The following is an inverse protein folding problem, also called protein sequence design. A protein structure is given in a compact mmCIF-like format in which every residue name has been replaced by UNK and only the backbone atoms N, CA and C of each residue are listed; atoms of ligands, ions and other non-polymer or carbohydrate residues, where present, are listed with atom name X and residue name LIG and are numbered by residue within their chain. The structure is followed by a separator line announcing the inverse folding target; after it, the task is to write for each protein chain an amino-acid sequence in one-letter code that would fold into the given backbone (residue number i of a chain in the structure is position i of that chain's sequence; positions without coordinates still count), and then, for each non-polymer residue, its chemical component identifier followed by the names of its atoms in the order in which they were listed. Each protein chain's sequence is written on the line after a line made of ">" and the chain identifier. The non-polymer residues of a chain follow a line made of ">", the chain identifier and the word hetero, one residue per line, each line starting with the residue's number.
data_IF_484079203036
#
_entry.id   IF_484079203036
#
_cell.length_a   1.000
_cell.length_b   1.000
_cell.length_c   1.000
_cell.angle_alpha   90.00
_cell.angle_beta   90.00
_cell.angle_gamma   90.00
#
_symmetry.space_group_name_H-M   'P 1'
#
loop_
_entity.id
_entity.type
_entity.pdbx_description
1 polymer ?
#
# COMPACT_ATOMS: atom_id res chain seq x y z
N UNK A 1 -1.33 -18.18 29.19
CA UNK A 1 -0.59 -18.40 27.52
C UNK A 1 -1.24 -17.44 26.39
N UNK A 2 -2.52 -17.25 26.49
CA UNK A 2 -3.24 -17.12 24.90
C UNK A 2 -2.98 -15.12 25.07
N UNK A 3 -2.40 -14.47 26.04
CA UNK A 3 -2.38 -13.50 25.79
C UNK A 3 -0.66 -12.97 25.09
N UNK A 4 0.40 -14.22 25.38
CA UNK A 4 1.32 -13.89 24.78
C UNK A 4 1.45 -14.49 23.42
N UNK A 5 0.41 -15.55 22.80
CA UNK A 5 0.04 -15.53 21.38
C UNK A 5 -0.66 -14.66 21.13
N UNK A 6 -1.86 -13.73 21.58
CA UNK A 6 -1.72 -12.93 20.51
C UNK A 6 -1.16 -11.82 20.35
N UNK A 7 -0.32 -11.19 21.30
CA UNK A 7 1.05 -10.34 21.19
C UNK A 7 1.81 -10.73 20.00
N UNK A 8 2.33 -11.96 20.11
CA UNK A 8 3.33 -12.61 19.32
C UNK A 8 2.34 -12.83 17.91
N UNK A 9 1.46 -12.85 17.50
CA UNK A 9 0.60 -13.14 16.43
C UNK A 9 0.32 -11.42 15.90
N UNK A 10 0.02 -10.40 17.00
CA UNK A 10 0.16 -9.28 16.58
C UNK A 10 1.13 -8.91 15.49
N UNK A 11 2.52 -8.77 16.29
CA UNK A 11 3.85 -8.51 15.99
C UNK A 11 4.59 -9.65 14.57
N UNK A 12 3.64 -10.36 14.16
CA UNK A 12 4.18 -11.05 13.04
C UNK A 12 3.24 -10.59 11.81
N UNK A 13 2.26 -10.15 12.08
CA UNK A 13 1.09 -10.02 10.92
C UNK A 13 1.37 -8.26 11.04
N UNK A 14 1.45 -7.23 12.16
CA UNK A 14 2.24 -6.17 11.72
C UNK A 14 3.39 -6.07 10.54
N UNK A 15 4.79 -6.93 11.21
CA UNK A 15 5.91 -6.88 10.41
C UNK A 15 5.71 -7.26 9.05
N UNK A 16 4.85 -8.43 8.78
CA UNK A 16 4.36 -8.45 6.69
C UNK A 16 3.40 -7.86 6.34
N UNK A 17 2.89 -7.38 7.32
CA UNK A 17 1.87 -5.45 6.85
C UNK A 17 2.60 -4.43 5.93
N UNK A 18 3.95 -4.14 7.36
CA UNK A 18 4.56 -3.12 7.31
C UNK A 18 5.55 -3.66 5.89
N UNK A 19 6.35 -4.55 5.97
CA UNK A 19 6.94 -5.36 4.82
C UNK A 19 6.22 -5.11 3.51
N UNK A 20 5.01 -5.60 3.25
CA UNK A 20 4.36 -5.59 2.10
C UNK A 20 4.12 -4.00 1.69
N UNK A 21 3.61 -3.03 2.77
CA UNK A 21 3.24 -1.45 2.41
C UNK A 21 4.65 -0.94 1.47
N UNK A 22 6.19 -1.40 2.47
CA UNK A 22 7.25 -0.96 1.93
C UNK A 22 7.80 -1.78 0.81
N UNK A 23 8.13 -2.25 0.15
CA UNK A 23 8.27 -3.39 -0.59
C UNK A 23 7.02 -2.68 -1.97
N UNK A 24 5.83 -2.83 -1.57
CA UNK A 24 4.86 -2.74 -2.47
C UNK A 24 4.79 -1.48 -3.23
N UNK A 25 4.96 -0.35 -2.42
CA UNK A 25 4.91 0.92 -2.42
C UNK A 25 5.95 1.57 -4.11
N UNK A 26 7.01 1.05 -3.71
CA UNK A 26 7.99 1.45 -4.86
C UNK A 26 7.76 0.56 -6.24
N UNK A 27 7.27 -0.54 -5.99
CA UNK A 27 6.75 -1.74 -7.04
C UNK A 27 5.85 -1.25 -8.37
N UNK A 28 5.35 -2.28 -9.37
CA UNK A 28 4.10 -1.64 -10.33
C UNK A 28 2.98 -1.85 -9.37
N UNK A 29 2.06 -1.04 -9.55
CA UNK A 29 0.68 -0.69 -9.29
C UNK A 29 0.18 -1.03 -10.43
N UNK A 30 0.42 -1.71 -11.59
CA UNK A 30 -0.15 -1.37 -12.59
C UNK A 30 0.58 -2.46 -13.86
N UNK A 31 0.45 -3.11 -14.39
CA UNK A 31 1.46 -3.83 -15.72
C UNK A 31 0.60 -3.62 -17.28
N UNK A 32 0.87 -3.51 -18.28
CA UNK A 32 0.38 -3.62 -19.49
C UNK A 32 -0.31 -4.75 -20.01
N UNK A 33 -1.28 -5.19 -20.65
CA UNK A 33 -2.32 -6.33 -20.85
C UNK A 33 -0.76 -7.53 -21.42
N UNK A 34 -1.09 -8.48 -21.49
CA UNK A 34 0.12 -9.14 -22.26
C UNK A 34 1.35 -9.74 -21.72
N UNK A 35 1.70 -8.70 -20.69
CA UNK A 35 2.99 -8.61 -20.49
C UNK A 35 3.36 -9.57 -19.13
N UNK A 36 4.41 -10.31 -19.22
CA UNK A 36 4.41 -10.83 -17.97
C UNK A 36 4.29 -10.64 -16.40
N UNK A 37 3.95 -10.38 -15.37
CA UNK A 37 4.55 -9.92 -14.06
C UNK A 37 5.56 -10.29 -13.54
N UNK A 38 7.04 -11.19 -14.25
CA UNK A 38 7.92 -11.18 -13.46
C UNK A 38 9.32 -10.95 -13.97
N UNK A 39 8.83 -10.81 -15.17
CA UNK A 39 10.06 -10.55 -16.07
C UNK A 39 10.20 -8.14 -15.91
N UNK A 40 11.36 -7.80 -16.21
CA UNK A 40 11.17 -6.52 -17.16
C UNK A 40 10.76 -6.12 -18.47
N UNK A 41 9.34 -6.51 -18.33
CA UNK A 41 8.38 -5.48 -18.51
C UNK A 41 8.15 -4.22 -18.01
N UNK A 42 7.47 -3.07 -19.03
CA UNK A 42 7.07 -1.87 -18.80
C UNK A 42 5.98 -1.98 -17.11
N UNK A 43 5.91 -1.44 -16.63
CA UNK A 43 5.12 -1.20 -15.65
C UNK A 43 4.76 0.49 -15.19
N UNK A 44 3.87 0.38 -14.73
CA UNK A 44 3.50 1.53 -13.89
C UNK A 44 2.90 1.75 -12.69
N UNK A 45 4.02 2.48 -11.60
CA UNK A 45 4.33 2.39 -10.44
C UNK A 45 3.46 3.94 -9.83
N UNK A 46 3.31 3.98 -8.24
CA UNK A 46 2.51 5.36 -8.20
C UNK A 46 3.16 6.13 -8.43
N UNK A 47 4.86 6.34 -8.48
CA UNK A 47 5.54 7.56 -9.10
C UNK A 47 5.76 7.82 -10.34
N UNK A 48 5.47 6.89 -11.41
CA UNK A 48 5.30 7.14 -12.62
C UNK A 48 5.74 5.88 -13.46
N UNK A 49 6.02 6.03 -14.95
CA UNK A 49 6.13 4.64 -15.41
C UNK A 49 7.51 4.24 -15.94
N UNK A 50 7.85 3.05 -16.28
CA UNK A 50 9.07 2.89 -16.08
C UNK A 50 8.75 1.31 -17.74
N UNK A 51 9.71 1.33 -18.71
CA UNK A 51 9.54 0.62 -19.51
C UNK A 51 10.24 -0.76 -19.31
N UNK A 52 11.35 -0.62 -17.86
CA UNK A 52 12.10 -1.96 -17.50
C UNK A 52 11.76 -1.53 -16.11
N UNK A 53 11.06 -2.69 -15.70
CA UNK A 53 9.95 -2.23 -14.00
C UNK A 53 11.06 -2.65 -13.04
N UNK A 54 12.60 -3.74 -13.24
CA UNK A 54 13.16 -3.40 -12.26
C UNK A 54 14.41 -2.50 -12.02
N UNK A 55 14.31 -1.60 -13.22
CA UNK A 55 15.41 -0.12 -13.07
C UNK A 55 14.92 0.79 -12.50
N UNK A 56 15.80 1.55 -11.90
CA UNK A 56 15.78 2.91 -11.10
C UNK A 56 15.31 3.92 -11.95
N UNK A 57 15.76 4.21 -12.73
CA UNK A 57 15.20 5.45 -13.68
C UNK A 57 13.86 5.26 -14.29
N UNK A 58 12.94 6.18 -13.77
CA UNK A 58 11.84 6.31 -14.73
C UNK A 58 11.85 7.22 -15.86
N UNK A 59 10.95 7.11 -17.03
CA UNK A 59 10.80 7.20 -18.12
C UNK A 59 10.33 8.31 -18.36
N UNK A 60 8.95 8.12 -17.68
CA UNK A 60 7.91 9.52 -17.35
C UNK A 60 7.82 9.47 -15.55
N UNK A 61 7.40 10.67 -15.29
CA UNK A 61 7.43 11.03 -14.02
C UNK A 61 5.09 10.91 -13.82
N UNK A 62 4.72 10.42 -12.88
CA UNK A 62 2.97 10.89 -12.45
C UNK A 62 2.33 11.74 -13.00
N UNK A 63 3.09 12.88 -12.39
CA UNK A 63 2.96 14.35 -12.40
C UNK A 63 2.95 14.55 -14.15
N UNK A 64 3.71 14.09 -14.76
CA UNK A 64 3.98 14.25 -16.45
C UNK A 64 3.17 13.48 -17.40
N UNK A 65 3.07 12.38 -16.89
CA UNK A 65 1.96 11.28 -17.21
C UNK A 65 0.57 11.88 -17.44
N UNK A 66 0.32 12.29 -16.25
CA UNK A 66 -0.89 12.70 -16.06
C UNK A 66 -1.10 14.28 -16.43
N UNK A 67 -0.33 14.84 -17.02
CA UNK A 67 -0.44 16.22 -17.08
C UNK A 67 -2.08 17.20 -17.55
N UNK A 68 -2.38 16.18 -18.60
CA UNK A 68 -3.43 15.92 -19.65
C UNK A 68 -4.84 15.91 -18.43
N UNK A 69 -5.10 14.80 -17.67
CA UNK A 69 -6.02 14.21 -16.58
C UNK A 69 -5.75 14.79 -15.36
N UNK A 70 -5.92 16.36 -14.77
CA UNK A 70 -6.12 16.47 -13.57
C UNK A 70 -6.56 15.88 -12.17
N UNK A 71 -7.48 15.41 -12.55
CA UNK A 71 -8.21 14.57 -11.50
C UNK A 71 -7.55 13.14 -11.09
N UNK A 72 -6.98 12.17 -12.28
CA UNK A 72 -5.85 11.34 -12.07
C UNK A 72 -5.03 12.02 -11.54
N UNK A 73 -4.09 12.95 -11.77
CA UNK A 73 -2.69 13.68 -11.22
C UNK A 73 -2.91 13.92 -9.84
N UNK A 74 -3.86 14.53 -9.35
CA UNK A 74 -4.43 14.51 -7.98
C UNK A 74 -4.91 13.34 -7.25
N UNK A 75 -5.36 12.35 -7.48
CA UNK A 75 -5.45 11.15 -6.95
C UNK A 75 -4.65 10.33 -6.78
N UNK A 76 -3.34 10.43 -7.96
CA UNK A 76 -2.26 9.79 -7.77
C UNK A 76 -0.83 10.31 -6.86
N UNK A 77 -0.77 12.03 -6.65
CA UNK A 77 -0.70 12.55 -5.53
C UNK A 77 -0.74 12.12 -4.81
N UNK A 78 -2.09 12.10 -4.20
CA UNK A 78 -2.68 12.15 -2.08
C UNK A 78 -2.50 10.66 -2.63
N UNK A 79 -2.19 9.39 -3.32
CA UNK A 79 -1.85 8.20 -3.13
C UNK A 79 -0.49 8.34 -2.63
N UNK A 80 0.63 9.12 -3.36
CA UNK A 80 1.92 8.76 -3.14
C UNK A 80 1.95 9.57 -1.48
N UNK A 81 1.81 10.56 -1.34
CA UNK A 81 1.46 11.31 0.08
C UNK A 81 1.04 10.35 1.18
N UNK A 82 0.04 9.68 0.69
CA UNK A 82 -0.66 8.63 1.64
C UNK A 82 0.09 7.37 1.93
N UNK A 83 0.40 6.90 0.74
CA UNK A 83 0.96 5.88 1.04
C UNK A 83 2.77 5.83 2.14
N UNK A 84 3.19 7.17 1.82
CA UNK A 84 4.52 7.53 2.56
C UNK A 84 4.08 7.56 3.90
N UNK A 85 3.51 8.54 3.95
CA UNK A 85 2.72 8.22 5.73
C UNK A 85 2.47 6.99 5.82
N UNK A 86 1.62 5.78 5.51
CA UNK A 86 1.36 4.30 5.85
C UNK A 86 2.52 3.94 5.99
N UNK A 87 3.81 4.21 5.12
CA UNK A 87 5.00 3.35 5.54
C UNK A 87 5.77 3.61 6.87
N UNK A 88 5.59 4.94 7.21
CA UNK A 88 5.97 5.86 8.35
C UNK A 88 4.51 5.36 9.74
N UNK A 89 3.49 5.09 9.57
CA UNK A 89 2.56 4.47 10.24
C UNK A 89 2.64 2.98 10.83
N UNK A 90 2.75 2.38 9.80
CA UNK A 90 2.52 1.11 9.86
C UNK A 90 4.14 0.05 10.60
N UNK A 91 5.78 1.12 10.39
CA UNK A 91 6.54 1.05 10.84
C UNK A 91 6.64 1.35 12.13
N UNK A 92 5.84 2.66 12.50
CA UNK A 92 5.57 2.84 13.91
C UNK A 92 5.00 2.00 15.06
N UNK A 93 3.67 1.55 14.21
CA UNK A 93 3.06 0.81 14.78
C UNK A 93 3.85 -0.98 14.78
N UNK A 94 4.41 -1.41 13.73
CA UNK A 94 5.23 -2.73 13.19
C UNK A 94 6.35 -2.15 15.38
N UNK A 95 7.19 -1.48 15.18
CA UNK A 95 8.26 -1.01 16.27
C UNK A 95 7.83 -1.21 17.50
N UNK A 96 6.75 -0.56 17.74
CA UNK A 96 5.83 -0.85 18.74
C UNK A 96 5.24 -1.99 19.76
N UNK A 97 4.86 -2.87 18.09
CA UNK A 97 4.15 -4.20 18.75
C UNK A 97 5.20 -4.87 19.01
N UNK A 98 6.92 -4.51 18.53
CA UNK A 98 7.53 -5.85 18.50
C UNK A 98 8.13 -5.34 20.09
N UNK A 99 8.31 -3.76 20.30
CA UNK A 99 8.49 -3.41 22.16
C UNK A 99 7.41 -4.24 23.06
N UNK A 100 6.25 -3.99 22.78
CA UNK A 100 5.01 -4.77 23.57
C UNK A 100 5.24 -6.78 24.03
N UNK A 101 6.05 -7.10 23.33
CA UNK A 101 5.99 -8.72 23.58
C UNK A 101 7.26 -8.29 24.58
N UNK A 102 7.99 -7.62 24.77
CA UNK A 102 9.51 -7.49 26.02
C UNK A 102 8.61 -6.55 27.33
N UNK A 103 8.04 -5.33 26.51
CA UNK A 103 7.65 -4.19 27.91
C UNK A 103 6.20 -3.78 27.92
N UNK A 104 5.57 -3.60 29.18
CA UNK A 104 4.29 -2.89 29.12
C UNK A 104 3.38 -2.58 28.33
N UNK A 105 2.09 -3.55 29.25
CA UNK A 105 0.82 -3.08 28.11
C UNK A 105 -0.28 -1.75 27.77
N UNK A 106 0.72 -0.60 28.54
CA UNK A 106 0.42 0.75 27.55
C UNK A 106 0.20 0.99 26.06
N UNK A 107 1.18 0.21 25.81
CA UNK A 107 1.45 0.44 24.55
C UNK A 107 0.36 -0.48 23.73
N UNK A 108 -0.66 -1.04 23.79
CA UNK A 108 -1.44 -1.78 23.08
C UNK A 108 -2.88 -0.53 22.32
N UNK A 109 -3.18 0.14 23.33
CA UNK A 109 -3.80 1.03 22.63
C UNK A 109 -3.41 2.31 21.69
N UNK A 110 -1.76 2.66 21.89
CA UNK A 110 -1.28 3.39 21.00
C UNK A 110 -1.30 2.50 19.40
N UNK A 111 -0.94 1.34 19.72
CA UNK A 111 -0.77 0.44 18.44
C UNK A 111 -1.86 0.33 17.92
N UNK A 112 -3.32 0.01 18.65
CA UNK A 112 -4.69 -0.21 17.71
C UNK A 112 -5.02 1.48 17.17
N UNK A 113 -4.37 2.87 17.66
CA UNK A 113 -4.77 3.79 16.99
C UNK A 113 -3.32 4.10 15.70
N UNK A 114 -2.46 3.61 15.81
CA UNK A 114 -1.71 3.53 14.39
C UNK A 114 -2.03 2.39 13.67
N UNK A 115 -2.95 1.53 13.49
CA UNK A 115 -3.15 0.58 12.62
C UNK A 115 -4.27 1.12 12.66
N UNK A 116 -5.88 1.77 13.21
CA UNK A 116 -6.36 2.62 12.86
C UNK A 116 -6.44 3.36 11.45
N UNK A 117 -5.11 4.13 12.14
CA UNK A 117 -4.86 5.23 11.05
C UNK A 117 -3.91 4.68 9.78
N UNK A 118 -3.37 3.72 10.29
CA UNK A 118 -2.42 2.54 9.14
C UNK A 118 -3.46 2.28 7.96
N UNK A 119 -4.79 1.70 8.55
CA UNK A 119 -5.63 1.29 7.50
C UNK A 119 -6.63 2.34 6.95
N UNK A 120 -7.03 3.00 7.50
CA UNK A 120 -7.42 4.47 6.44
C UNK A 120 -6.24 4.99 5.85
N UNK A 121 -5.24 5.51 6.42
CA UNK A 121 -4.48 6.07 4.80
C UNK A 121 -3.87 4.93 4.05
N UNK A 122 -3.86 3.99 4.11
CA UNK A 122 -3.54 2.77 3.06
C UNK A 122 -5.04 2.71 2.36
N UNK A 123 -5.74 2.32 2.88
CA UNK A 123 -7.11 2.01 2.73
C UNK A 123 -7.49 3.06 1.66
N UNK A 124 -7.07 4.21 1.78
CA UNK A 124 -7.45 5.63 0.71
C UNK A 124 -6.66 5.03 -0.47
N UNK A 125 -5.47 5.20 -0.43
CA UNK A 125 -4.27 4.76 -1.45
C UNK A 125 -5.01 3.77 -2.17
N UNK A 126 -5.05 2.34 -1.72
CA UNK A 126 -5.70 1.34 -2.68
C UNK A 126 -6.97 1.76 -3.39
N UNK A 127 -7.82 2.28 -3.14
CA UNK A 127 -9.10 2.78 -3.22
C UNK A 127 -9.28 3.36 -4.29
N UNK A 128 -8.52 4.93 -4.12
CA UNK A 128 -8.04 5.69 -5.01
C UNK A 128 -7.35 4.96 -6.57
N UNK A 129 -6.45 4.09 -6.36
CA UNK A 129 -5.70 3.43 -7.19
C UNK A 129 -6.93 2.41 -7.94
N UNK A 130 -8.01 1.58 -7.60
CA UNK A 130 -9.18 1.14 -7.66
C UNK A 130 -10.24 1.91 -8.70
N UNK A 131 -10.53 3.56 -8.27
CA UNK A 131 -11.38 4.34 -8.61
C UNK A 131 -10.49 4.38 -10.60
N UNK A 132 -9.21 5.00 -10.33
CA UNK A 132 -8.05 5.42 -11.33
C UNK A 132 -8.47 4.09 -12.66
N UNK A 133 -8.62 2.80 -11.88
CA UNK A 133 -8.84 1.64 -12.72
C UNK A 133 -10.16 1.33 -13.80
N UNK A 134 -10.96 1.40 -13.12
CA UNK A 134 -12.25 1.35 -13.22
C UNK A 134 -13.06 2.78 -14.04
N UNK A 135 -12.69 4.22 -13.70
CA UNK A 135 -13.05 5.13 -13.83
C UNK A 135 -12.79 5.89 -15.32
N UNK A 136 -13.64 6.13 -16.44
CA UNK A 136 -13.40 6.96 -17.42
C UNK A 136 -13.75 8.11 -17.54
N UNK A 137 -12.80 8.83 -17.26
CA UNK A 137 -12.56 10.25 -16.80
C UNK A 137 -13.01 11.13 -18.10
N UNK A 138 -12.86 10.66 -19.32
CA UNK A 138 -13.21 10.92 -21.15
C UNK A 138 -12.38 11.78 -20.80
N UNK A 139 -12.29 12.71 -22.47
CA UNK A 139 -11.71 13.61 -23.21
C UNK A 139 -9.89 12.87 -22.98
N UNK A 140 -9.19 11.96 -23.43
CA UNK A 140 -7.86 11.27 -23.96
C UNK A 140 -7.92 10.61 -22.49
N UNK A 141 -8.42 10.50 -21.48
CA UNK A 141 -8.27 9.60 -20.50
C UNK A 141 -9.05 8.50 -19.88
N UNK A 142 -8.41 7.46 -20.86
CA UNK A 142 -9.59 6.42 -20.82
C UNK A 142 -9.21 5.49 -19.61
N UNK A 143 -10.34 4.67 -18.94
CA UNK A 143 -10.05 3.81 -18.17
C UNK A 143 -8.62 3.21 -17.74
N UNK A 144 -7.53 2.53 -17.10
CA UNK A 144 -6.75 2.34 -17.09
C UNK A 144 -6.87 0.36 -17.47
N UNK A 145 -8.02 -0.05 -16.92
CA UNK A 145 -8.29 -1.17 -17.10
C UNK A 145 -8.14 -1.56 -18.45
N UNK A 146 -8.68 -0.39 -19.41
CA UNK A 146 -8.34 -1.00 -20.83
C UNK A 146 -6.98 -1.59 -20.88
N UNK A 147 -6.17 -1.05 -20.36
CA UNK A 147 -4.77 -1.31 -21.06
C UNK A 147 -3.78 -2.07 -20.13
N UNK A 148 -4.09 -1.98 -18.40
CA UNK A 148 -3.49 -2.41 -17.78
C UNK A 148 -4.16 -3.76 -17.02
N UNK A 149 -3.26 -4.80 -16.58
CA UNK A 149 -3.82 -5.58 -15.14
C UNK A 149 -3.16 -4.95 -13.78
N UNK A 150 -3.74 -5.55 -12.76
CA UNK A 150 -2.92 -5.04 -11.55
C UNK A 150 -1.72 -5.45 -11.28
N UNK A 151 -0.79 -5.06 -10.87
CA UNK A 151 0.84 -5.21 -10.55
C UNK A 151 0.91 -5.88 -9.08
N UNK A 152 1.89 -6.17 -8.59
CA UNK A 152 1.99 -6.95 -7.94
C UNK A 152 2.31 -6.05 -6.27
N UNK A 153 2.67 -5.05 -6.72
CA UNK A 153 2.61 -3.74 -5.81
C UNK A 153 1.50 -3.42 -5.15
N UNK A 154 0.56 -3.67 -6.16
CA UNK A 154 -1.07 -3.01 -5.92
C UNK A 154 -1.65 -4.26 -4.75
N UNK A 155 -1.35 -5.86 -5.06
CA UNK A 155 -1.44 -6.88 -4.81
C UNK A 155 -0.92 -6.92 -2.84
N UNK A 156 0.39 -6.21 -3.31
CA UNK A 156 0.32 -6.44 -1.70
C UNK A 156 0.14 -5.40 -1.05
N UNK A 157 0.00 -4.16 -1.66
CA UNK A 157 -1.02 -3.22 -0.83
C UNK A 157 -2.17 -3.38 -0.09
N UNK A 158 -2.73 -4.23 -0.76
CA UNK A 158 -4.57 -4.68 -0.33
C UNK A 158 -4.22 -5.91 0.99
N UNK A 159 -3.03 -6.51 0.47
CA UNK A 159 -2.77 -7.55 1.25
C UNK A 159 -2.50 -7.34 2.82
N UNK A 160 -1.49 -6.22 2.47
CA UNK A 160 -0.73 -5.59 3.84
C UNK A 160 -1.95 -4.69 4.88
N UNK A 161 -3.02 -3.65 3.71
CA UNK A 161 -4.13 -3.59 4.22
C UNK A 161 -5.40 -5.10 5.06
N UNK A 162 -4.97 -5.90 4.53
CA UNK A 162 -6.07 -6.99 5.11
C UNK A 162 -5.49 -7.44 6.88
N UNK A 163 -4.47 -7.35 6.21
CA UNK A 163 -3.18 -7.94 7.33
C UNK A 163 -3.32 -7.09 8.50
N UNK A 164 -3.44 -5.81 8.33
CA UNK A 164 -3.48 -4.43 9.41
C UNK A 164 -4.84 -4.72 10.30
N UNK A 165 -5.79 -4.55 9.62
CA UNK A 165 -7.02 -5.52 10.00
C UNK A 165 -7.21 -6.45 10.55
N UNK A 166 -6.45 -7.46 10.03
CA UNK A 166 -6.40 -8.56 11.17
C UNK A 166 -5.78 -7.87 12.61
N UNK A 167 -4.87 -7.36 12.54
CA UNK A 167 -3.93 -6.86 13.82
C UNK A 167 -4.75 -6.20 14.72
N UNK A 168 -5.65 -5.05 14.19
CA UNK A 168 -6.63 -4.57 14.91
C UNK A 168 -7.50 -5.69 15.80
N UNK A 169 -8.25 -6.93 15.00
CA UNK A 169 -9.35 -7.67 15.33
C UNK A 169 -8.14 -8.00 16.56
N UNK A 170 -6.93 -8.45 16.71
CA UNK A 170 -6.16 -9.44 17.33
C UNK A 170 -5.99 -8.57 18.51
N UNK A 171 -5.91 -7.05 18.23
CA UNK A 171 -5.38 -6.40 19.64
C UNK A 171 -6.87 -5.97 20.32
N UNK A 172 -8.13 -6.00 19.70
CA UNK A 172 -9.44 -5.87 20.12
C UNK A 172 -9.62 -7.05 21.22
N UNK A 173 -9.31 -7.55 20.65
CA UNK A 173 -9.77 -9.66 21.49
C UNK A 173 -8.89 -9.86 22.32
N UNK A 174 -7.81 -9.31 22.62
CA UNK A 174 -6.84 -9.40 23.72
C UNK A 174 -7.22 -8.77 24.72
N UNK A 175 -7.99 -9.34 25.74
CA UNK A 175 -8.31 -9.37 26.86
C UNK A 175 -7.80 -10.15 28.35
#
# INVERSE_FOLDING_TARGET
>A
MTYRIGMLLYALLQFFAFLFVLVGTPIDMFRPHGTSRFCSTPCLTLWGYKNECFNTAYDSWADDLWAKCPDRRLQFRVAQALAVISIVVYGLAFILGFIMLFCCFFFRWVCLTLNILGSATLGVVWALMMVDYYKDDGNCCPMLSSRFDFGLGFILLVSAWSLDVLGIIVLLHIC
#
